data_IF_988677184755
#
_entry.id   IF_988677184755
#
_cell.length_a   1.000
_cell.length_b   1.000
_cell.length_c   1.000
_cell.angle_alpha   90.00
_cell.angle_beta   90.00
_cell.angle_gamma   90.00
#
_symmetry.space_group_name_H-M   'P 1'
#
loop_
_entity.id
_entity.type
_entity.pdbx_description
1 polymer ?
#
# COMPACT_ATOMS: atom_id res chain seq x y z
N UNK A 1 36.90 -45.60 41.87
CA UNK A 1 36.97 -46.32 40.69
C UNK A 1 35.63 -46.39 40.37
N UNK A 2 35.33 -45.14 39.47
CA UNK A 2 34.38 -45.28 38.38
C UNK A 2 34.38 -43.61 37.22
N UNK A 3 34.76 -43.78 36.56
CA UNK A 3 35.09 -42.59 35.60
C UNK A 3 33.64 -41.91 35.52
N UNK A 4 33.43 -40.64 35.44
CA UNK A 4 32.26 -39.94 35.02
C UNK A 4 32.46 -38.87 33.38
N UNK A 5 32.05 -39.40 32.34
CA UNK A 5 32.44 -39.23 30.97
C UNK A 5 32.09 -37.96 31.28
N UNK A 6 32.58 -36.52 30.62
CA UNK A 6 31.90 -35.09 30.71
C UNK A 6 31.63 -35.04 28.92
N UNK A 7 30.37 -35.28 28.59
CA UNK A 7 30.01 -34.71 27.34
C UNK A 7 29.63 -33.43 27.09
N UNK A 8 30.83 -32.44 26.60
CA UNK A 8 30.71 -31.22 26.27
C UNK A 8 30.56 -31.45 24.83
N UNK A 9 29.05 -31.00 24.24
CA UNK A 9 28.60 -30.53 23.02
C UNK A 9 28.79 -29.15 22.72
N UNK A 10 30.23 -29.35 21.94
CA UNK A 10 30.61 -28.19 21.09
C UNK A 10 29.30 -27.48 19.95
N UNK A 11 28.31 -26.75 19.85
CA UNK A 11 27.69 -26.06 18.96
C UNK A 11 28.74 -25.64 18.12
N UNK A 12 28.72 -26.38 16.67
CA UNK A 12 29.50 -25.98 15.45
C UNK A 12 28.41 -24.73 15.04
N UNK A 13 28.68 -23.81 15.45
CA UNK A 13 28.66 -22.03 14.38
C UNK A 13 29.64 -22.34 13.10
N UNK A 14 28.90 -22.63 11.71
CA UNK A 14 29.81 -22.70 10.98
C UNK A 14 29.62 -20.99 10.34
N UNK A 15 30.83 -20.48 10.44
CA UNK A 15 31.76 -19.11 10.41
C UNK A 15 31.30 -19.81 8.87
N UNK A 16 30.29 -18.91 7.87
CA UNK A 16 30.86 -19.14 6.77
C UNK A 16 31.70 -17.90 6.37
N UNK A 17 33.32 -18.50 5.94
CA UNK A 17 34.32 -17.93 5.47
C UNK A 17 34.16 -17.61 4.18
N UNK A 18 33.88 -15.46 3.71
CA UNK A 18 34.42 -15.29 2.31
C UNK A 18 35.44 -15.61 2.13
N UNK A 19 35.88 -15.66 0.44
CA UNK A 19 36.99 -16.00 0.08
C UNK A 19 37.84 -14.68 -0.01
N UNK A 20 39.08 -14.80 0.26
CA UNK A 20 40.21 -13.57 0.55
C UNK A 20 39.96 -12.90 -0.50
N UNK A 21 40.09 -11.87 -0.44
CA UNK A 21 39.34 -10.19 -0.87
C UNK A 21 38.44 -9.95 -0.84
N UNK A 22 37.29 -11.10 -0.93
CA UNK A 22 35.59 -10.82 -0.81
C UNK A 22 35.28 -9.59 0.26
N UNK A 23 34.52 -8.80 0.04
CA UNK A 23 33.51 -8.63 1.47
C UNK A 23 32.35 -8.31 0.57
N UNK A 24 31.09 -8.52 1.52
CA UNK A 24 29.64 -8.29 1.34
C UNK A 24 29.03 -8.33 2.40
N UNK A 25 28.12 -7.77 2.31
CA UNK A 25 26.68 -7.41 3.13
C UNK A 25 25.43 -7.92 2.62
N UNK A 26 24.80 -8.20 3.69
CA UNK A 26 23.58 -9.31 2.97
C UNK A 26 22.86 -7.99 3.37
N UNK A 27 20.94 -7.37 2.60
CA UNK A 27 20.65 -6.53 2.21
C UNK A 27 19.41 -7.38 3.47
N UNK A 28 18.99 -6.37 4.27
CA UNK A 28 17.73 -7.05 5.08
C UNK A 28 16.40 -7.01 4.86
N UNK A 29 16.22 -6.75 3.44
CA UNK A 29 14.59 -6.80 2.78
C UNK A 29 14.88 -8.45 2.44
N UNK A 30 13.85 -8.80 2.77
CA UNK A 30 13.70 -10.50 2.54
C UNK A 30 12.68 -10.77 0.51
N UNK A 31 13.44 -11.55 0.49
CA UNK A 31 13.18 -11.48 -1.30
C UNK A 31 11.67 -11.80 -1.30
N UNK A 32 11.20 -12.60 -0.41
CA UNK A 32 9.77 -12.98 -0.71
C UNK A 32 8.68 -11.67 -0.90
N UNK A 33 9.34 -10.75 -0.37
CA UNK A 33 8.33 -9.45 -0.41
C UNK A 33 8.67 -8.77 -2.07
N UNK A 34 9.56 -9.32 -3.12
CA UNK A 34 10.14 -8.90 -4.00
C UNK A 34 11.41 -8.17 -3.51
N UNK A 35 11.78 -7.04 -4.32
CA UNK A 35 13.51 -6.79 -4.05
C UNK A 35 13.43 -5.44 -3.53
N UNK A 36 14.05 -4.69 -2.08
CA UNK A 36 14.36 -3.75 -2.19
C UNK A 36 14.07 -2.68 -3.19
N UNK A 37 15.38 -3.00 -4.12
CA UNK A 37 16.07 -2.20 -5.43
C UNK A 37 16.17 -3.43 -6.23
N UNK A 38 15.02 -3.25 -7.60
CA UNK A 38 15.28 -4.35 -8.61
C UNK A 38 16.45 -3.75 -9.00
N UNK A 39 17.56 -5.14 -9.67
CA UNK A 39 18.93 -4.70 -9.87
C UNK A 39 19.17 -4.24 -10.91
N UNK A 40 20.18 -3.44 -11.38
CA UNK A 40 20.33 -2.57 -12.54
C UNK A 40 20.83 -3.64 -13.52
N UNK A 41 19.68 -3.11 -14.89
CA UNK A 41 19.58 -3.54 -15.62
C UNK A 41 18.56 -4.55 -15.87
N UNK A 42 17.36 -4.93 -14.77
CA UNK A 42 15.91 -5.07 -14.91
C UNK A 42 15.01 -3.77 -14.16
N UNK A 43 15.25 -2.78 -13.92
CA UNK A 43 14.80 -1.40 -13.47
C UNK A 43 14.66 -0.90 -15.38
N UNK A 44 13.20 -0.79 -15.90
CA UNK A 44 12.20 -0.46 -17.03
C UNK A 44 12.98 1.15 -16.83
N UNK A 45 13.36 1.74 -17.47
CA UNK A 45 13.81 3.52 -18.05
C UNK A 45 12.60 3.66 -17.92
N UNK A 46 12.58 4.62 -16.79
CA UNK A 46 11.40 5.35 -16.55
C UNK A 46 10.86 6.64 -17.62
N UNK A 47 9.95 6.76 -18.31
CA UNK A 47 9.17 7.53 -18.83
C UNK A 47 9.52 8.99 -18.12
N UNK A 48 9.08 9.24 -16.85
CA UNK A 48 8.73 10.48 -15.97
C UNK A 48 9.57 11.41 -16.83
N UNK A 49 8.63 12.79 -16.53
CA UNK A 49 9.48 13.94 -16.77
C UNK A 49 10.27 14.10 -14.94
N UNK A 50 11.78 14.48 -14.86
CA UNK A 50 12.10 14.86 -13.91
C UNK A 50 12.20 16.51 -13.98
N UNK A 51 12.05 17.68 -13.52
CA UNK A 51 12.68 18.51 -12.81
C UNK A 51 13.24 18.40 -11.56
N UNK A 52 14.49 18.57 -11.78
CA UNK A 52 15.60 18.45 -10.40
C UNK A 52 16.15 19.37 -9.57
N UNK A 53 15.79 20.43 -10.41
CA UNK A 53 15.75 22.20 -9.79
C UNK A 53 15.21 22.32 -9.12
N UNK A 54 13.68 21.77 -8.46
CA UNK A 54 13.15 22.67 -7.39
C UNK A 54 13.30 22.99 -6.54
N UNK A 55 14.51 21.83 -5.50
CA UNK A 55 14.84 22.63 -4.33
C UNK A 55 16.18 23.46 -4.47
N UNK A 56 16.93 22.63 -5.29
CA UNK A 56 18.21 22.97 -5.38
C UNK A 56 18.50 22.76 -6.96
N UNK A 57 19.39 23.88 -7.20
CA UNK A 57 20.35 23.77 -8.66
C UNK A 57 20.95 22.17 -8.93
N UNK A 58 20.65 21.53 -10.43
CA UNK A 58 21.58 20.41 -10.48
C UNK A 58 22.60 20.09 -10.25
N UNK A 59 24.04 21.87 -10.50
CA UNK A 59 24.51 21.90 -10.08
C UNK A 59 25.40 21.51 -8.99
N UNK A 60 24.26 21.86 -7.83
CA UNK A 60 24.75 21.67 -6.17
C UNK A 60 24.03 20.97 -5.37
N UNK A 61 23.48 19.73 -6.56
CA UNK A 61 23.16 18.46 -5.80
C UNK A 61 23.70 17.84 -4.98
N UNK A 62 23.70 17.76 -3.50
CA UNK A 62 24.24 16.79 -2.97
C UNK A 62 23.26 16.43 -1.24
N UNK A 63 23.82 15.08 -0.73
CA UNK A 63 22.90 14.82 0.20
C UNK A 63 22.97 16.40 1.22
N UNK A 64 21.29 16.28 1.93
CA UNK A 64 21.25 17.03 2.54
C UNK A 64 20.90 16.77 4.66
N UNK A 65 21.67 17.29 4.95
CA UNK A 65 21.65 16.52 6.65
C UNK A 65 20.43 17.14 7.48
N UNK A 66 20.11 16.59 8.68
CA UNK A 66 18.79 17.20 9.24
C UNK A 66 18.63 18.21 9.59
N UNK A 67 18.21 18.95 9.52
CA UNK A 67 18.30 20.04 10.53
C UNK A 67 16.86 20.33 11.44
N UNK A 68 17.80 20.59 12.44
CA UNK A 68 16.82 20.64 13.97
C UNK A 68 15.93 21.49 14.33
N UNK A 69 16.02 22.59 12.93
CA UNK A 69 15.09 23.91 13.50
C UNK A 69 13.53 23.55 12.89
N UNK A 70 12.82 24.36 13.89
CA UNK A 70 11.02 24.74 14.16
C UNK A 70 10.62 23.56 14.84
N UNK A 71 9.21 23.29 14.92
CA UNK A 71 8.39 22.32 15.87
C UNK A 71 8.78 21.32 14.81
N UNK A 72 7.97 19.80 16.03
CA UNK A 72 7.89 18.63 15.25
C UNK A 72 6.01 18.76 15.50
N UNK A 73 5.63 17.86 14.37
CA UNK A 73 4.21 17.78 14.53
C UNK A 73 3.70 16.70 16.02
N UNK A 74 2.86 17.33 16.66
CA UNK A 74 2.09 16.35 18.31
C UNK A 74 2.00 15.18 17.76
N UNK A 75 1.38 14.65 16.87
CA UNK A 75 1.04 13.26 16.16
C UNK A 75 1.51 13.15 14.96
N UNK A 76 1.76 11.96 14.97
CA UNK A 76 2.09 11.26 13.23
C UNK A 76 0.91 10.10 12.89
N UNK A 77 0.35 10.45 12.15
CA UNK A 77 -0.66 9.37 11.56
C UNK A 77 0.27 8.18 10.67
N UNK A 78 -0.27 6.72 10.69
CA UNK A 78 0.37 5.83 9.70
C UNK A 78 -0.61 5.66 9.36
N UNK A 79 -1.04 5.78 7.88
CA UNK A 79 -1.81 4.87 7.18
C UNK A 79 -1.80 3.53 6.40
N UNK A 80 -2.12 2.55 6.56
CA UNK A 80 -1.71 1.38 5.54
C UNK A 80 -3.11 0.67 5.27
N UNK A 81 -3.34 -0.75 4.47
CA UNK A 81 -4.28 -1.44 4.28
C UNK A 81 -3.81 -2.73 3.88
N UNK A 82 -4.49 -3.95 4.37
CA UNK A 82 -4.05 -5.24 4.04
C UNK A 82 -5.45 -5.77 3.17
N UNK A 83 -4.78 -7.07 2.01
CA UNK A 83 -6.02 -7.95 1.95
C UNK A 83 -5.44 -9.34 2.39
N UNK A 84 -6.60 -9.92 1.84
CA UNK A 84 -5.97 -11.46 1.37
C UNK A 84 -7.37 -11.57 0.64
N UNK A 85 -7.15 -12.51 -0.57
CA UNK A 85 -7.94 -13.67 -1.46
C UNK A 85 -8.17 -14.86 -0.12
N UNK A 86 -9.66 -15.15 -0.04
CA UNK A 86 -10.20 -15.88 0.45
C UNK A 86 -10.37 -17.17 -0.24
N UNK A 87 -11.22 -16.74 -1.94
CA UNK A 87 -11.54 -17.58 -2.59
C UNK A 87 -11.29 -17.05 -3.89
N UNK A 88 -10.62 -18.24 -5.04
CA UNK A 88 -11.56 -17.96 -6.25
C UNK A 88 -12.28 -18.69 -7.02
N UNK A 89 -13.77 -17.89 -6.96
CA UNK A 89 -14.91 -18.96 -7.36
C UNK A 89 -15.19 -18.61 -8.75
N UNK A 90 -16.16 -19.41 -9.44
CA UNK A 90 -16.61 -19.40 -10.89
C UNK A 90 -18.11 -19.44 -10.93
N UNK A 91 -18.43 -18.55 -11.59
CA UNK A 91 -19.67 -17.87 -11.54
C UNK A 91 -20.43 -18.54 -12.87
N UNK A 92 -21.51 -19.46 -12.69
CA UNK A 92 -21.85 -20.02 -13.71
C UNK A 92 -22.96 -18.62 -14.96
N UNK A 93 -22.76 -19.17 -16.23
CA UNK A 93 -23.06 -18.11 -17.15
C UNK A 93 -24.60 -17.99 -17.45
N UNK A 94 -24.99 -16.89 -17.81
CA UNK A 94 -27.02 -17.01 -17.49
C UNK A 94 -27.05 -18.74 -18.40
N UNK A 95 -28.09 -18.75 -18.14
CA UNK A 95 -28.77 -19.38 -18.54
C UNK A 95 -30.18 -18.74 -19.31
N UNK A 96 -29.45 -18.10 -20.66
CA UNK A 96 -30.83 -17.81 -21.81
C UNK A 96 -31.80 -18.87 -21.46
N UNK A 97 -33.13 -18.56 -20.60
CA UNK A 97 -34.18 -19.34 -21.03
C UNK A 97 -34.60 -18.91 -22.42
N UNK A 98 -35.09 -19.61 -23.33
CA UNK A 98 -35.41 -19.47 -24.14
C UNK A 98 -37.14 -18.64 -24.51
N UNK A 99 -37.12 -17.49 -24.15
CA UNK A 99 -38.29 -16.76 -24.11
C UNK A 99 -38.65 -16.86 -25.73
N UNK A 100 -39.69 -17.69 -26.45
CA UNK A 100 -39.98 -17.78 -27.57
C UNK A 100 -40.71 -16.17 -27.84
N UNK A 101 -39.87 -15.57 -28.27
CA UNK A 101 -40.53 -14.08 -28.99
C UNK A 101 -39.45 -13.42 -29.98
N UNK A 102 -39.92 -13.85 -31.01
CA UNK A 102 -38.76 -13.63 -32.21
C UNK A 102 -39.69 -12.10 -32.91
N UNK A 103 -38.88 -10.91 -32.26
CA UNK A 103 -38.67 -9.96 -32.52
C UNK A 103 -37.46 -9.80 -34.02
N UNK A 104 -37.90 -9.49 -34.82
CA UNK A 104 -36.94 -8.99 -36.43
C UNK A 104 -36.07 -8.09 -35.45
N UNK A 105 -34.52 -8.18 -35.39
CA UNK A 105 -33.70 -7.25 -34.93
C UNK A 105 -33.57 -6.28 -36.66
N UNK A 106 -33.51 -5.00 -36.58
CA UNK A 106 -33.44 -4.00 -37.30
C UNK A 106 -31.53 -4.10 -37.63
N UNK A 107 -30.81 -4.53 -38.61
CA UNK A 107 -29.68 -4.13 -38.95
C UNK A 107 -29.22 -2.71 -38.99
N UNK A 108 -28.32 -2.11 -38.04
CA UNK A 108 -27.83 -0.91 -37.74
C UNK A 108 -26.94 -0.26 -36.69
N UNK A 109 -27.40 -1.23 -35.64
CA UNK A 109 -26.84 -0.58 -34.57
C UNK A 109 -25.61 -1.17 -33.49
N UNK A 110 -24.41 -1.32 -34.53
CA UNK A 110 -22.85 -1.39 -34.18
C UNK A 110 -22.45 -0.38 -33.99
N UNK A 111 -21.92 -0.01 -32.56
CA UNK A 111 -21.18 1.10 -32.10
C UNK A 111 -19.83 0.51 -31.72
N UNK A 112 -18.83 0.84 -32.75
CA UNK A 112 -17.51 0.10 -32.58
C UNK A 112 -16.48 0.33 -31.14
N UNK A 113 -16.42 -0.87 -30.21
CA UNK A 113 -15.93 -0.51 -28.70
C UNK A 113 -16.43 -1.07 -27.61
N UNK A 114 -17.75 -2.08 -27.51
CA UNK A 114 -17.79 -2.82 -26.46
C UNK A 114 -17.03 -4.43 -26.72
N UNK A 115 -16.33 -4.35 -26.18
CA UNK A 115 -15.86 -6.00 -26.25
C UNK A 115 -16.49 -6.62 -25.46
N UNK A 116 -16.92 -7.37 -26.43
CA UNK A 116 -18.34 -8.65 -25.82
C UNK A 116 -17.36 -9.90 -24.88
N UNK A 117 -17.74 -9.80 -24.03
CA UNK A 117 -17.83 -11.14 -23.21
C UNK A 117 -17.99 -12.26 -24.33
N UNK A 118 -16.74 -13.45 -23.72
CA UNK A 118 -17.35 -14.77 -24.63
C UNK A 118 -19.10 -15.04 -25.03
N UNK A 119 -18.84 -15.27 -26.31
CA UNK A 119 -20.61 -15.37 -26.68
C UNK A 119 -20.45 -16.73 -26.97
N UNK A 120 -20.97 -17.79 -25.64
CA UNK A 120 -21.04 -18.56 -25.12
C UNK A 120 -22.11 -18.70 -24.44
N UNK A 121 -23.63 -19.74 -24.88
CA UNK A 121 -24.34 -19.69 -23.56
C UNK A 121 -23.89 -20.83 -22.53
N UNK A 122 -23.52 -19.76 -21.13
CA UNK A 122 -22.89 -20.71 -19.85
C UNK A 122 -21.66 -20.99 -20.21
N UNK A 123 -20.80 -20.46 -20.51
CA UNK A 123 -19.57 -20.57 -19.77
C UNK A 123 -19.00 -19.79 -18.75
N UNK A 124 -18.46 -20.13 -17.44
CA UNK A 124 -17.92 -20.23 -16.11
C UNK A 124 -16.98 -18.97 -16.31
N UNK A 125 -17.30 -17.93 -15.36
CA UNK A 125 -16.70 -16.62 -15.33
C UNK A 125 -16.13 -16.61 -14.20
N UNK A 126 -14.54 -16.72 -13.90
CA UNK A 126 -13.60 -16.34 -12.78
C UNK A 126 -13.64 -15.04 -11.76
N UNK A 127 -13.79 -15.22 -10.71
CA UNK A 127 -14.32 -14.19 -9.83
C UNK A 127 -13.41 -14.39 -8.37
N UNK A 128 -13.12 -13.32 -7.92
CA UNK A 128 -12.50 -13.35 -6.44
C UNK A 128 -12.92 -12.86 -5.20
N UNK A 129 -13.26 -14.08 -4.33
CA UNK A 129 -13.77 -13.38 -3.06
C UNK A 129 -12.40 -12.87 -2.26
N UNK A 130 -12.76 -11.75 -1.72
CA UNK A 130 -11.60 -11.40 -0.53
C UNK A 130 -11.73 -10.91 0.38
N UNK A 131 -11.26 -10.57 1.73
CA UNK A 131 -11.49 -9.51 2.09
C UNK A 131 -10.02 -8.41 2.41
N UNK A 132 -10.70 -7.25 2.58
CA UNK A 132 -9.71 -6.07 2.87
C UNK A 132 -9.66 -5.14 4.20
N UNK A 133 -9.01 -4.36 4.70
CA UNK A 133 -9.16 -3.61 6.06
C UNK A 133 -7.79 -2.49 5.66
N UNK A 134 -8.37 -1.77 6.27
CA UNK A 134 -7.54 -0.13 6.32
C UNK A 134 -7.78 0.08 7.48
N UNK A 135 -5.97 0.68 8.17
CA UNK A 135 -6.45 1.60 9.48
C UNK A 135 -5.25 2.85 9.35
N UNK A 136 -5.23 3.51 10.80
CA UNK A 136 -5.12 4.83 11.31
C UNK A 136 -3.78 4.60 11.97
N UNK A 137 -2.83 4.22 12.55
CA UNK A 137 -2.29 4.60 13.97
C UNK A 137 -1.60 5.66 14.30
N UNK A 138 -2.10 6.29 15.39
CA UNK A 138 -1.11 7.46 15.65
C UNK A 138 -0.28 7.33 16.78
N UNK A 139 0.71 7.78 16.28
CA UNK A 139 1.51 8.06 17.31
C UNK A 139 2.20 9.83 18.03
N UNK A 140 1.78 9.67 19.18
CA UNK A 140 1.93 11.26 19.94
C UNK A 140 2.74 10.90 21.01
N UNK A 141 2.44 11.79 21.76
CA UNK A 141 3.23 11.88 23.37
C UNK A 141 2.31 10.91 24.39
N UNK A 142 0.90 10.10 23.94
CA UNK A 142 0.52 9.21 24.48
C UNK A 142 0.74 8.29 24.44
N UNK A 143 1.38 7.55 23.33
CA UNK A 143 2.14 6.61 22.61
C UNK A 143 1.54 6.43 21.22
N UNK A 144 1.77 4.81 20.93
CA UNK A 144 1.01 3.97 19.71
C UNK A 144 -0.54 3.79 20.03
N UNK A 145 -1.52 4.41 19.07
CA UNK A 145 -2.61 3.71 19.28
C UNK A 145 -3.62 3.80 17.66
N UNK A 146 -4.75 2.80 17.88
CA UNK A 146 -5.33 2.42 16.67
C UNK A 146 -6.19 3.67 16.94
N UNK A 147 -6.33 4.33 15.86
CA UNK A 147 -7.42 5.50 16.07
C UNK A 147 -8.74 5.27 15.20
N UNK A 148 -8.44 4.60 13.89
CA UNK A 148 -9.41 4.59 13.07
C UNK A 148 -9.14 2.89 12.47
N UNK A 149 -10.11 1.98 11.84
CA UNK A 149 -10.10 0.55 11.00
C UNK A 149 -11.43 0.49 11.15
N UNK A 150 -11.21 0.09 9.24
CA UNK A 150 -12.70 -0.65 9.00
C UNK A 150 -12.27 -1.77 7.87
N UNK A 151 -13.04 -2.40 8.14
CA UNK A 151 -13.18 -4.27 7.28
C UNK A 151 -14.44 -4.41 6.37
N UNK A 152 -14.20 -4.76 5.36
CA UNK A 152 -14.94 -4.89 3.85
C UNK A 152 -14.27 -6.49 3.12
N UNK A 153 -15.37 -6.67 2.84
CA UNK A 153 -15.54 -8.35 2.08
C UNK A 153 -15.95 -8.07 0.48
N UNK A 154 -15.93 -8.27 -0.38
CA UNK A 154 -15.96 -8.05 -1.40
C UNK A 154 -15.92 -9.65 -2.57
N UNK A 155 -16.91 -9.66 -3.77
CA UNK A 155 -16.55 -10.45 -4.88
C UNK A 155 -16.43 -9.36 -5.78
N UNK A 156 -15.34 -9.73 -6.40
CA UNK A 156 -14.71 -9.35 -7.60
C UNK A 156 -15.39 -9.68 -8.95
N UNK A 157 -16.29 -9.82 -9.69
CA UNK A 157 -16.06 -10.47 -11.21
C UNK A 157 -16.47 -8.95 -12.40
N UNK A 158 -15.70 -10.22 -13.42
CA UNK A 158 -16.89 -9.08 -14.65
C UNK A 158 -17.85 -9.92 -15.21
N UNK A 159 -18.93 -10.76 -14.36
CA UNK A 159 -20.22 -11.04 -14.87
C UNK A 159 -20.89 -10.04 -14.74
N UNK A 160 -21.99 -10.44 -15.72
CA UNK A 160 -22.65 -9.01 -15.24
C UNK A 160 -23.90 -9.02 -14.17
N UNK A 161 -23.85 -10.72 -13.69
CA UNK A 161 -24.97 -10.94 -12.59
C UNK A 161 -24.23 -11.53 -11.34
N UNK A 162 -23.45 -10.92 -11.16
CA UNK A 162 -22.31 -11.08 -10.04
C UNK A 162 -23.46 -10.89 -8.92
N UNK A 163 -23.70 -11.36 -8.12
CA UNK A 163 -24.66 -10.56 -6.86
C UNK A 163 -23.95 -10.75 -5.65
N UNK A 164 -24.28 -10.53 -4.36
CA UNK A 164 -23.84 -10.21 -2.87
C UNK A 164 -23.73 -11.73 -2.46
N UNK A 165 -22.57 -12.06 -2.02
CA UNK A 165 -22.68 -13.71 -1.48
C UNK A 165 -23.01 -13.41 0.20
N UNK A 166 -23.90 -14.00 0.62
CA UNK A 166 -24.20 -14.49 2.04
C UNK A 166 -23.84 -15.37 2.72
N UNK A 167 -23.19 -15.49 3.52
CA UNK A 167 -22.55 -16.43 4.46
C UNK A 167 -22.91 -16.69 5.86
N UNK A 168 -22.55 -17.51 6.91
CA UNK A 168 -22.76 -17.76 7.50
C UNK A 168 -21.88 -16.86 8.82
N UNK A 169 -20.44 -16.68 7.93
CA UNK A 169 -19.12 -15.99 8.15
C UNK A 169 -19.60 -14.56 8.03
N UNK A 170 -20.55 -13.93 7.03
CA UNK A 170 -20.83 -12.78 6.83
C UNK A 170 -20.70 -12.51 5.50
N UNK A 171 -21.04 -10.90 5.02
CA UNK A 171 -21.46 -11.25 3.37
C UNK A 171 -20.61 -10.79 2.78
N UNK A 172 -20.07 -10.81 1.46
CA UNK A 172 -19.42 -10.41 0.26
C UNK A 172 -20.27 -9.69 -0.66
N UNK A 173 -19.84 -8.14 -0.63
CA UNK A 173 -20.52 -7.21 -1.87
C UNK A 173 -19.84 -7.81 -3.21
N UNK A 174 -20.88 -7.56 -3.84
CA UNK A 174 -20.69 -7.56 -5.37
C UNK A 174 -19.41 -6.41 -6.30
N UNK A 175 -18.78 -6.38 -6.68
CA UNK A 175 -18.08 -5.26 -7.80
C UNK A 175 -18.06 -5.88 -8.89
N UNK A 176 -18.58 -5.31 -9.83
CA UNK A 176 -18.54 -5.44 -11.21
C UNK A 176 -17.30 -4.71 -11.46
N UNK A 177 -16.37 -5.88 -12.02
CA UNK A 177 -14.98 -5.21 -13.03
C UNK A 177 -15.21 -5.03 -14.30
N UNK A 178 -14.56 -3.75 -14.86
CA UNK A 178 -14.75 -3.84 -16.31
C UNK A 178 -13.12 -3.65 -16.69
N UNK A 179 -12.97 -4.67 -18.17
CA UNK A 179 -12.34 -4.49 -18.34
C UNK A 179 -11.76 -3.64 -19.34
N UNK A 180 -10.85 -3.24 -19.44
CA UNK A 180 -10.65 -1.67 -20.02
C UNK A 180 -9.58 -1.47 -21.36
N UNK A 181 -8.67 -3.01 -21.42
CA UNK A 181 -7.68 -3.54 -22.01
C UNK A 181 -8.15 -4.78 -23.01
N UNK A 182 -8.40 -4.71 -24.28
CA UNK A 182 -8.61 -5.94 -24.71
C UNK A 182 -7.36 -6.84 -24.67
N UNK A 183 -7.49 -8.26 -24.36
CA UNK A 183 -6.59 -9.29 -23.90
C UNK A 183 -6.21 -9.09 -22.79
N UNK A 184 -6.49 -8.03 -21.74
CA UNK A 184 -5.72 -8.01 -20.76
C UNK A 184 -6.34 -9.07 -19.70
N UNK A 185 -5.48 -10.31 -18.76
CA UNK A 185 -6.16 -10.94 -18.18
C UNK A 185 -6.99 -10.62 -17.02
N UNK A 186 -8.21 -11.47 -16.66
CA UNK A 186 -9.36 -11.18 -16.09
C UNK A 186 -8.52 -11.32 -14.86
N UNK A 187 -7.61 -11.62 -14.51
CA UNK A 187 -7.35 -12.18 -13.12
C UNK A 187 -6.30 -10.57 -12.62
N UNK A 188 -5.87 -10.26 -13.06
CA UNK A 188 -4.93 -9.00 -13.20
C UNK A 188 -5.87 -7.97 -12.86
N UNK A 189 -7.33 -7.49 -14.29
CA UNK A 189 -8.01 -6.92 -13.51
C UNK A 189 -8.96 -7.10 -12.28
N UNK A 190 -9.11 -8.05 -11.49
CA UNK A 190 -10.22 -8.53 -10.43
C UNK A 190 -8.98 -7.87 -9.10
N UNK A 191 -7.94 -8.06 -9.03
CA UNK A 191 -6.55 -7.59 -8.22
C UNK A 191 -6.68 -6.80 -8.15
N UNK A 192 -6.48 -5.86 -9.68
CA UNK A 192 -6.49 -4.19 -9.70
C UNK A 192 -7.87 -3.50 -9.21
N UNK A 193 -8.94 -4.37 -8.95
CA UNK A 193 -10.09 -3.72 -8.39
C UNK A 193 -10.27 -3.74 -6.97
N UNK A 194 -9.89 -4.92 -6.58
CA UNK A 194 -9.64 -5.01 -5.10
C UNK A 194 -8.78 -4.04 -4.55
N UNK A 195 -7.13 -3.77 -5.38
CA UNK A 195 -6.33 -2.33 -4.89
C UNK A 195 -6.77 -1.63 -4.86
N UNK A 196 -7.93 -0.88 -5.99
CA UNK A 196 -8.52 0.09 -5.72
C UNK A 196 -9.54 0.48 -4.47
N UNK A 197 -10.49 -0.75 -4.22
CA UNK A 197 -11.25 -0.66 -3.35
C UNK A 197 -10.48 -0.67 -1.99
N UNK A 198 -9.40 -1.05 -1.27
CA UNK A 198 -8.59 -0.95 -0.45
C UNK A 198 -7.91 0.84 -0.53
N UNK A 199 -7.99 1.38 -1.34
CA UNK A 199 -7.36 2.67 -1.29
C UNK A 199 -8.76 3.27 -1.13
N UNK A 200 -9.55 3.07 -1.62
CA UNK A 200 -10.96 3.82 -1.07
C UNK A 200 -11.05 3.87 0.33
N UNK A 201 -11.00 2.63 1.31
CA UNK A 201 -10.74 2.48 2.88
C UNK A 201 -10.05 3.16 3.24
N UNK A 202 -8.83 3.26 2.97
CA UNK A 202 -7.44 3.88 3.59
C UNK A 202 -7.72 5.42 3.57
N UNK A 203 -8.25 5.82 2.43
CA UNK A 203 -8.73 7.45 2.09
C UNK A 203 -10.03 7.35 3.23
N UNK A 204 -10.75 6.77 3.79
CA UNK A 204 -12.23 6.72 4.50
C UNK A 204 -11.99 6.60 5.46
N UNK A 205 -10.62 6.03 6.41
CA UNK A 205 -10.12 5.75 7.36
C UNK A 205 -9.05 6.92 7.91
N UNK A 206 -8.27 7.33 7.03
CA UNK A 206 -7.45 8.28 7.00
C UNK A 206 -8.29 9.84 7.63
N UNK A 207 -9.61 10.39 6.63
CA UNK A 207 -10.43 11.15 7.34
C UNK A 207 -11.12 11.35 8.43
N UNK A 208 -11.51 9.49 9.02
CA UNK A 208 -12.13 9.55 10.12
C UNK A 208 -11.66 9.64 10.94
N UNK A 209 -10.22 9.26 11.03
CA UNK A 209 -9.22 9.64 12.14
C UNK A 209 -8.79 10.87 12.29
N UNK A 210 -8.59 12.38 11.42
CA UNK A 210 -9.00 13.35 11.65
C UNK A 210 -10.18 14.14 12.22
N UNK A 211 -11.23 14.22 11.66
CA UNK A 211 -12.66 13.77 12.30
C UNK A 211 -12.56 13.44 13.68
N UNK A 212 -12.26 12.05 14.41
CA UNK A 212 -11.46 12.22 15.66
C UNK A 212 -11.37 12.87 16.15
N UNK A 213 -10.00 13.32 16.21
CA UNK A 213 -9.23 13.44 16.39
C UNK A 213 -9.32 15.28 16.97
N UNK A 214 -9.90 16.12 16.12
CA UNK A 214 -10.75 17.50 15.90
C UNK A 214 -11.35 17.51 16.39
N UNK A 215 -12.67 16.29 17.04
CA UNK A 215 -13.61 16.02 18.07
C UNK A 215 -13.33 15.76 19.45
N UNK A 216 -12.02 15.60 19.65
CA UNK A 216 -11.47 15.01 21.00
C UNK A 216 -10.59 16.09 21.69
N UNK A 217 -10.27 17.01 21.02
CA UNK A 217 -9.95 17.87 21.47
C UNK A 217 -11.22 19.04 22.55
N UNK A 218 -11.05 19.07 23.50
CA UNK A 218 -11.76 20.30 24.55
C UNK A 218 -11.74 21.28 23.98
N UNK A 219 -13.14 21.64 23.66
CA UNK A 219 -13.64 22.88 23.07
C UNK A 219 -13.67 23.97 24.57
N UNK A 220 -12.30 24.84 23.72
CA UNK A 220 -11.76 26.35 24.36
C UNK A 220 -13.29 27.09 23.43
N UNK A 221 -14.15 27.03 25.48
CA UNK A 221 -15.50 28.12 25.11
C UNK A 221 -15.06 29.28 25.36
N UNK A 222 -14.11 30.05 24.60
CA UNK A 222 -13.71 30.74 24.61
C UNK A 222 -13.93 31.81 23.02
N UNK A 223 -15.31 32.90 23.49
CA UNK A 223 -15.07 33.77 22.61
C UNK A 223 -15.38 33.66 21.11
N UNK A 224 -15.96 33.55 20.05
CA UNK A 224 -15.80 33.59 18.70
C UNK A 224 -15.31 34.83 18.07
N UNK A 225 -14.24 35.47 18.35
CA UNK A 225 -14.30 37.01 17.26
C UNK A 225 -14.85 36.58 16.04
N UNK A 226 -15.56 37.83 15.30
CA UNK A 226 -16.17 37.19 13.79
C UNK A 226 -15.28 37.45 12.59
N UNK A 227 -14.84 36.59 12.09
CA UNK A 227 -13.40 36.40 11.19
C UNK A 227 -12.60 35.14 11.46
N UNK A 228 -12.79 34.28 12.40
CA UNK A 228 -11.92 33.28 12.25
C UNK A 228 -12.16 31.90 10.98
N UNK A 229 -10.57 32.05 10.26
CA UNK A 229 -10.58 31.37 9.93
C UNK A 229 -10.52 29.73 10.02
N UNK A 230 -10.99 29.16 9.81
CA UNK A 230 -10.95 27.55 10.20
C UNK A 230 -9.84 27.28 11.12
N UNK A 231 -8.92 27.50 11.77
CA UNK A 231 -7.65 26.58 12.56
C UNK A 231 -7.83 25.70 11.64
N UNK A 232 -6.24 25.21 10.94
CA UNK A 232 -5.62 24.56 9.88
C UNK A 232 -4.83 23.89 11.57
N UNK A 233 -5.49 22.99 11.35
CA UNK A 233 -4.72 21.39 12.29
C UNK A 233 -3.40 21.56 12.11
N UNK A 234 -2.50 22.16 12.34
CA UNK A 234 -1.12 22.37 11.99
C UNK A 234 -0.41 21.68 12.61
N UNK A 235 -0.98 20.35 13.47
CA UNK A 235 -0.46 19.68 14.97
C UNK A 235 -0.07 18.40 14.29
N UNK A 236 -0.73 17.41 13.38
CA UNK A 236 0.31 15.90 12.51
C UNK A 236 0.56 16.39 11.15
N UNK A 237 0.89 15.09 10.97
CA UNK A 237 1.21 14.62 9.88
C UNK A 237 1.10 13.16 9.52
N UNK A 238 0.21 12.84 8.17
CA UNK A 238 -0.07 11.82 7.63
C UNK A 238 0.91 10.47 6.97
N UNK A 239 1.27 9.71 7.23
CA UNK A 239 2.24 9.00 6.40
C UNK A 239 1.03 8.27 5.79
N UNK A 240 1.13 8.07 4.34
CA UNK A 240 0.88 6.67 3.80
C UNK A 240 1.47 5.78 3.34
N UNK A 241 1.50 4.64 3.89
CA UNK A 241 2.14 3.35 3.04
C UNK A 241 2.03 3.55 1.66
N UNK A 242 3.22 3.41 0.93
CA UNK A 242 2.97 3.92 -0.59
C UNK A 242 2.22 4.76 -1.28
N UNK A 243 2.07 4.83 -2.62
CA UNK A 243 2.13 6.48 -3.26
C UNK A 243 0.60 6.94 -3.14
N UNK A 244 0.82 8.55 -3.02
CA UNK A 244 -0.74 9.42 -2.97
C UNK A 244 -1.31 9.20 -4.44
N UNK A 245 -1.08 8.16 -5.38
CA UNK A 245 -2.09 8.40 -6.06
C UNK A 245 -3.47 7.99 -6.13
N UNK A 246 -4.03 9.28 -6.16
CA UNK A 246 -5.97 8.74 -5.68
C UNK A 246 -5.92 9.51 -4.23
N UNK A 247 -4.83 9.76 -3.24
CA UNK A 247 -4.92 10.55 -2.20
C UNK A 247 -3.96 12.02 -1.97
N UNK A 248 -3.95 12.87 -3.53
CA UNK A 248 -3.68 13.94 -3.27
C UNK A 248 -4.47 14.97 -2.26
N UNK A 249 -5.47 14.54 -2.59
CA UNK A 249 -6.60 15.47 -1.77
C UNK A 249 -6.33 15.58 -0.17
N UNK A 250 -5.88 14.65 0.41
CA UNK A 250 -5.64 14.45 1.68
C UNK A 250 -4.71 15.60 2.56
N UNK A 251 -5.21 16.29 2.92
CA UNK A 251 -3.87 17.09 3.61
C UNK A 251 -3.15 17.10 4.09
N UNK A 252 -1.51 17.76 4.29
CA UNK A 252 -0.41 17.44 5.06
C UNK A 252 -0.10 15.74 5.27
N UNK A 253 0.01 15.11 4.00
CA UNK A 253 -0.14 13.78 3.22
C UNK A 253 1.43 13.58 3.05
N UNK A 254 1.89 12.61 3.08
CA UNK A 254 3.35 12.36 2.74
C UNK A 254 2.68 10.92 2.20
N UNK A 255 3.50 10.46 0.83
CA UNK A 255 3.38 8.85 0.25
C UNK A 255 4.78 8.82 0.82
N UNK A 256 4.67 7.25 1.50
CA UNK A 256 5.88 6.93 1.68
C UNK A 256 6.50 5.56 1.09
N UNK A 257 7.42 5.05 0.44
CA UNK A 257 7.57 4.50 -0.98
C UNK A 257 8.41 3.56 -0.39
N UNK A 258 8.65 2.20 0.05
CA UNK A 258 9.74 1.31 0.15
C UNK A 258 10.17 0.13 -0.78
N UNK A 259 10.02 0.07 -1.88
CA UNK A 259 10.09 -0.42 -2.89
C UNK A 259 10.86 0.66 -4.07
N UNK A 260 11.26 0.21 -4.76
CA UNK A 260 11.97 0.90 -6.35
C UNK A 260 11.97 -0.03 -7.12
N UNK A 261 10.96 0.38 -8.15
CA UNK A 261 11.23 -0.60 -9.95
C UNK A 261 11.22 0.01 -10.72
N UNK A 262 11.88 1.59 -10.60
CA UNK A 262 12.35 2.34 -11.73
C UNK A 262 13.46 3.13 -11.13
N UNK A 263 14.28 3.59 -11.93
CA UNK A 263 14.98 4.15 -12.11
C UNK A 263 14.71 5.80 -12.65
N UNK A 264 14.22 6.65 -11.44
CA UNK A 264 13.79 8.01 -12.39
C UNK A 264 14.66 9.17 -12.13
N UNK A 265 15.61 9.13 -11.25
CA UNK A 265 16.65 10.13 -11.62
C UNK A 265 17.90 9.77 -12.68
N UNK A 266 18.52 10.71 -13.39
CA UNK A 266 19.60 10.53 -14.28
C UNK A 266 20.85 9.78 -12.80
N UNK A 267 21.60 9.33 -14.15
CA UNK A 267 22.97 8.34 -13.00
C UNK A 267 23.88 9.14 -11.92
N UNK A 268 24.60 10.50 -12.82
CA UNK A 268 24.86 11.49 -11.71
C UNK A 268 23.91 11.85 -10.49
N UNK A 269 22.19 12.45 -10.79
CA UNK A 269 21.65 12.37 -9.29
C UNK A 269 21.19 11.35 -8.89
N UNK A 270 21.17 10.03 -9.49
CA UNK A 270 21.12 8.55 -8.74
C UNK A 270 22.46 8.71 -7.83
N UNK A 271 23.82 8.71 -7.82
CA UNK A 271 24.84 8.62 -7.50
C UNK A 271 24.73 9.39 -6.08
N UNK A 272 23.95 10.24 -6.10
CA UNK A 272 23.94 11.21 -5.07
C UNK A 272 23.07 10.52 -4.31
N UNK A 273 21.86 9.62 -4.25
CA UNK A 273 21.44 8.71 -3.69
C UNK A 273 21.81 7.74 -2.93
N UNK A 274 22.67 6.97 -4.04
CA UNK A 274 23.15 5.90 -3.00
C UNK A 274 24.24 6.41 -2.05
N UNK A 275 24.79 7.73 -2.06
CA UNK A 275 25.99 8.44 -0.98
C UNK A 275 25.28 8.62 -0.17
N UNK A 276 24.04 8.88 0.07
CA UNK A 276 23.17 9.16 0.99
C UNK A 276 23.63 8.15 2.49
N UNK A 277 23.64 9.01 3.94
CA UNK A 277 23.95 8.63 4.99
C UNK A 277 22.93 8.69 6.12
N UNK A 278 23.19 7.62 6.85
CA UNK A 278 21.61 7.61 7.72
C UNK A 278 21.00 9.12 8.46
N UNK A 279 19.46 9.21 8.04
CA UNK A 279 18.95 10.58 8.48
C UNK A 279 19.15 12.16 7.33
N UNK A 280 20.28 11.23 6.49
CA UNK A 280 20.20 12.80 5.35
C UNK A 280 19.29 12.27 3.93
N UNK A 281 19.04 13.45 3.04
CA UNK A 281 18.01 13.17 1.89
C UNK A 281 18.68 13.77 0.63
N UNK A 282 18.18 13.26 -0.30
CA UNK A 282 18.47 13.96 -1.64
C UNK A 282 17.63 15.49 -1.13
N UNK A 283 18.04 16.72 -2.34
CA UNK A 283 16.93 17.59 -2.96
C UNK A 283 15.65 17.35 -3.55
N UNK A 284 14.41 17.70 -2.98
CA UNK A 284 13.04 17.45 -3.50
C UNK A 284 13.27 17.90 -5.44
N UNK A 285 12.72 16.97 -5.61
CA UNK A 285 12.26 17.24 -6.96
C UNK A 285 11.03 16.94 -7.68
N UNK A 286 10.68 17.81 -8.91
CA UNK A 286 9.23 17.69 -9.74
C UNK A 286 9.08 16.15 -10.32
N UNK A 287 8.22 15.54 -10.19
CA UNK A 287 8.29 14.27 -11.21
C UNK A 287 7.06 13.80 -11.81
N UNK A 288 6.77 14.13 -13.01
CA UNK A 288 5.66 13.67 -13.20
C UNK A 288 4.92 12.40 -13.96
N UNK A 289 4.40 11.48 -14.45
CA UNK A 289 3.97 10.54 -14.88
C UNK A 289 2.66 10.11 -15.37
N UNK A 290 1.69 9.55 -14.89
CA UNK A 290 0.16 10.15 -14.94
C UNK A 290 -0.21 10.99 -14.17
N UNK A 291 0.48 11.41 -13.41
CA UNK A 291 0.30 12.81 -12.34
C UNK A 291 1.52 13.47 -11.99
N UNK A 292 1.63 14.39 -11.53
CA UNK A 292 2.65 15.32 -10.84
C UNK A 292 2.92 15.73 -9.30
N UNK A 293 4.12 15.17 -8.90
CA UNK A 293 4.02 15.27 -7.56
C UNK A 293 5.72 15.34 -7.00
N UNK A 294 5.78 16.50 -6.44
CA UNK A 294 7.48 16.44 -5.61
C UNK A 294 7.68 15.34 -4.72
N UNK A 295 9.17 14.92 -5.47
CA UNK A 295 9.91 13.32 -4.39
C UNK A 295 11.22 13.85 -4.14
N UNK A 296 11.46 13.23 -3.32
CA UNK A 296 13.05 13.02 -2.57
C UNK A 296 12.96 11.81 -1.78
N UNK A 297 14.29 11.48 -1.76
CA UNK A 297 14.86 10.02 -1.04
C UNK A 297 15.46 10.41 0.59
N UNK A 298 15.18 9.79 0.97
CA UNK A 298 15.36 9.75 2.77
C UNK A 298 16.42 8.25 2.62
N UNK A 299 17.42 8.33 3.48
CA UNK A 299 18.10 7.33 3.90
C UNK A 299 17.64 6.89 5.20
N UNK A 300 17.11 6.29 5.91
CA UNK A 300 16.88 5.58 7.09
C UNK A 300 17.94 5.24 8.43
N UNK A 301 17.79 5.37 9.43
CA UNK A 301 19.07 4.78 10.15
C UNK A 301 18.99 3.06 10.53
N UNK A 302 19.82 2.39 10.27
CA UNK A 302 20.15 0.74 9.84
C UNK A 302 21.52 0.51 10.17
N UNK A 303 21.97 -0.61 9.42
CA UNK A 303 23.30 -1.27 9.85
C UNK A 303 23.47 -1.05 8.02
N UNK A 304 24.79 -0.90 8.03
CA UNK A 304 25.75 -0.24 6.21
C UNK A 304 25.79 -2.04 5.54
N UNK A 305 24.85 -1.58 4.48
CA UNK A 305 24.31 -2.88 3.35
C UNK A 305 24.55 -1.97 2.36
N UNK A 306 24.04 -2.78 1.57
CA UNK A 306 23.84 -2.91 -0.01
C UNK A 306 23.79 -0.94 -0.40
N UNK A 307 23.80 -0.05 -1.62
CA UNK A 307 23.68 1.44 -1.48
C UNK A 307 22.52 1.44 -1.00
N UNK A 308 21.33 0.93 -1.56
CA UNK A 308 20.12 1.71 -1.68
C UNK A 308 19.20 0.78 -0.42
N UNK A 309 20.11 0.42 0.19
CA UNK A 309 19.59 -0.24 1.68
C UNK A 309 18.97 1.14 2.80
N UNK A 310 17.69 0.85 3.12
CA UNK A 310 17.44 1.57 3.55
C UNK A 310 17.07 2.95 3.29
N UNK A 311 16.83 3.46 1.75
CA UNK A 311 16.65 4.29 1.32
C UNK A 311 15.09 4.12 0.95
N UNK A 312 14.08 5.09 1.41
CA UNK A 312 12.97 5.03 0.86
C UNK A 312 12.89 6.37 0.28
N UNK A 313 11.57 6.55 -0.60
CA UNK A 313 11.11 7.29 -1.25
C UNK A 313 9.78 8.28 -0.86
N UNK A 314 9.95 9.70 -0.61
CA UNK A 314 8.78 10.23 0.57
C UNK A 314 8.60 10.92 -1.13
N UNK A 315 7.24 11.13 -1.10
CA UNK A 315 6.22 12.19 -2.31
C UNK A 315 5.00 13.01 -1.37
N UNK A 316 4.76 14.24 -1.74
CA UNK A 316 4.13 15.16 -1.56
C UNK A 316 3.09 15.55 -3.36
N UNK A 317 2.20 16.50 -3.11
CA UNK A 317 1.25 16.80 -3.88
C UNK A 317 2.11 17.98 -4.70
N UNK A 318 2.25 18.17 -5.77
CA UNK A 318 3.15 19.14 -6.90
C UNK A 318 2.00 20.53 -6.45
N UNK A 319 1.36 20.32 -5.90
CA UNK A 319 0.45 22.08 -5.91
C UNK A 319 1.20 22.73 -4.97
N UNK A 320 1.87 22.51 -3.90
CA UNK A 320 2.24 22.54 -2.64
C UNK A 320 3.83 24.03 -2.92
N UNK A 321 3.62 24.86 -2.66
CA UNK A 321 4.85 25.52 -3.29
C UNK A 321 6.26 25.21 -2.55
N UNK A 322 7.26 25.48 -3.25
CA UNK A 322 9.23 25.05 -3.18
C UNK A 322 8.99 24.89 -1.44
N UNK A 323 9.00 25.76 -0.87
CA UNK A 323 9.23 26.20 0.66
C UNK A 323 8.38 25.52 1.49
N UNK A 324 6.99 24.82 1.31
CA UNK A 324 6.29 23.67 1.85
C UNK A 324 7.02 23.01 1.47
N UNK A 325 7.12 22.20 0.40
CA UNK A 325 8.07 20.89 0.16
C UNK A 325 9.28 20.89 0.67
N UNK A 326 10.27 21.58 1.02
CA UNK A 326 11.45 21.85 1.81
C UNK A 326 10.74 21.64 3.14
N UNK A 327 10.13 22.19 3.65
CA UNK A 327 9.89 21.89 5.13
C UNK A 327 9.12 20.42 5.37
N UNK A 328 8.08 20.18 4.60
CA UNK A 328 7.97 18.61 5.01
C UNK A 328 9.03 17.51 4.29
N UNK A 329 10.30 17.96 3.99
CA UNK A 329 11.03 16.98 3.30
C UNK A 329 12.31 16.98 4.62
N UNK A 330 12.47 18.43 5.34
CA UNK A 330 13.41 18.25 6.60
C UNK A 330 12.41 17.88 7.68
N UNK A 331 11.14 17.72 7.58
CA UNK A 331 10.39 17.01 8.37
C UNK A 331 10.60 15.88 8.30
N UNK A 332 10.00 15.41 7.12
CA UNK A 332 10.05 13.60 7.19
C UNK A 332 11.50 13.09 7.67
N UNK A 333 12.55 13.73 7.26
CA UNK A 333 13.96 13.48 7.69
C UNK A 333 13.78 13.01 9.79
N UNK A 334 13.45 14.28 10.19
CA UNK A 334 13.69 14.34 11.82
C UNK A 334 12.06 13.50 12.17
N UNK A 335 11.23 13.04 11.60
CA UNK A 335 10.16 11.95 12.07
C UNK A 335 10.22 10.63 11.68
N UNK A 336 11.07 9.80 10.47
CA UNK A 336 10.44 8.74 10.18
C UNK A 336 11.53 8.28 10.72
N UNK A 337 12.90 8.42 10.94
CA UNK A 337 14.25 7.79 11.15
C UNK A 337 13.79 7.15 12.51
N UNK A 338 12.85 7.54 13.72
CA UNK A 338 12.93 7.15 14.86
C UNK A 338 11.87 6.01 14.89
N UNK A 339 11.16 5.32 13.34
CA UNK A 339 10.47 4.50 13.54
C UNK A 339 10.72 3.40 12.68
N UNK A 340 12.43 3.37 12.08
CA UNK A 340 12.65 2.93 11.36
C UNK A 340 12.88 1.06 12.02
N UNK A 341 12.63 0.08 11.13
CA UNK A 341 12.65 -1.37 11.83
C UNK A 341 14.05 -1.69 12.07
N UNK A 342 14.20 -2.83 13.39
CA UNK A 342 16.00 -3.51 12.96
C UNK A 342 15.19 -5.11 12.01
N UNK A 343 16.01 -5.76 11.46
CA UNK A 343 15.96 -6.80 11.20
C UNK A 343 16.02 -7.86 12.18
N UNK A 344 15.94 -8.16 13.20
CA UNK A 344 15.58 -9.04 14.39
C UNK A 344 14.40 -9.48 14.48
N UNK A 345 13.29 -8.05 13.63
CA UNK A 345 12.07 -7.76 14.35
C UNK A 345 10.81 -7.82 12.78
N UNK A 346 11.64 -7.57 11.85
CA UNK A 346 10.95 -7.34 10.51
C UNK A 346 11.89 -7.42 9.56
N UNK A 347 11.20 -8.61 8.72
CA UNK A 347 12.28 -9.10 7.53
C UNK A 347 12.43 -7.83 6.28
N UNK A 348 11.52 -6.62 6.76
CA UNK A 348 12.00 -5.49 5.66
C UNK A 348 12.54 -4.31 6.06
N UNK A 349 12.87 -4.50 7.24
CA UNK A 349 14.10 -3.63 7.61
C UNK A 349 14.88 -3.18 6.91
N UNK A 350 15.24 -1.68 7.26
CA UNK A 350 14.65 -0.79 8.07
C UNK A 350 13.67 -0.10 7.64
N UNK A 351 13.30 -0.29 6.22
CA UNK A 351 12.20 0.22 5.38
C UNK A 351 10.84 0.40 6.20
N UNK A 352 10.13 -0.80 6.34
CA UNK A 352 9.11 -1.06 7.13
C UNK A 352 9.35 -0.16 8.39
N UNK A 353 8.44 0.88 9.00
CA UNK A 353 8.63 1.59 9.60
C UNK A 353 7.75 0.71 11.11
N UNK A 354 8.12 0.61 11.93
CA UNK A 354 6.87 0.28 13.17
C UNK A 354 5.68 0.20 13.26
N UNK A 355 5.11 1.50 13.05
CA UNK A 355 3.67 2.00 13.16
C UNK A 355 2.90 0.68 12.25
N UNK A 356 3.99 1.01 10.94
CA UNK A 356 2.92 0.25 10.26
C UNK A 356 2.80 -1.18 10.20
N UNK A 357 4.09 -1.92 10.49
CA UNK A 357 4.16 -3.27 10.85
C UNK A 357 3.17 -3.39 11.67
N UNK A 358 3.48 -2.78 12.79
CA UNK A 358 2.01 -3.09 14.18
C UNK A 358 0.32 -3.01 13.40
N UNK A 359 0.50 -2.05 12.44
CA UNK A 359 -0.69 -1.70 11.59
C UNK A 359 -1.39 -3.08 11.43
N UNK A 360 -0.64 -3.32 10.18
CA UNK A 360 -0.65 -4.31 9.10
C UNK A 360 -0.95 -5.70 9.90
N UNK A 361 0.31 -6.19 11.14
CA UNK A 361 -0.56 -7.13 11.84
C UNK A 361 -1.86 -7.37 12.85
N UNK A 362 -2.06 -6.16 13.00
CA UNK A 362 -3.36 -5.83 13.97
C UNK A 362 -4.64 -6.19 12.77
N UNK A 363 -4.19 -5.66 11.41
CA UNK A 363 -5.14 -5.46 10.40
C UNK A 363 -5.84 -7.19 9.86
N UNK A 364 -4.48 -8.08 9.60
CA UNK A 364 -4.65 -9.52 9.23
C UNK A 364 -5.21 -9.68 10.39
N UNK A 365 -5.10 -9.79 11.46
CA UNK A 365 -5.65 -9.82 12.81
C UNK A 365 -7.30 -10.05 12.14
N UNK A 366 -7.59 -8.61 11.99
CA UNK A 366 -9.37 -8.38 11.86
C UNK A 366 -10.20 -8.68 10.68
N UNK A 367 -8.87 -9.35 9.86
CA UNK A 367 -9.53 -10.05 8.27
C UNK A 367 -10.55 -11.38 9.04
N UNK A 368 -10.41 -11.87 9.62
CA UNK A 368 -10.87 -13.04 10.38
C UNK A 368 -10.10 -14.48 10.19
N UNK A 369 -10.21 -15.69 10.79
CA UNK A 369 -9.78 -16.66 10.29
C UNK A 369 -9.73 -17.08 8.65
N UNK A 370 -9.13 -17.35 7.79
CA UNK A 370 -9.08 -18.02 6.83
C UNK A 370 -9.87 -19.17 6.51
N UNK A 371 -9.94 -19.86 7.47
CA UNK A 371 -10.27 -21.36 6.94
C UNK A 371 -11.87 -21.00 7.20
N UNK A 372 -11.79 -20.88 8.25
CA UNK A 372 -13.56 -20.42 8.09
C UNK A 372 -14.31 -20.19 7.33
N UNK A 373 -13.65 -18.65 6.85
CA UNK A 373 -14.32 -17.61 5.80
C UNK A 373 -14.27 -18.71 4.27
N UNK A 374 -13.42 -19.46 4.00
CA UNK A 374 -13.32 -20.47 3.20
C UNK A 374 -14.24 -21.33 3.05
N UNK A 375 -14.53 -21.95 4.29
CA UNK A 375 -15.53 -22.96 4.06
C UNK A 375 -16.65 -22.30 4.33
N UNK A 376 -16.78 -21.33 4.87
CA UNK A 376 -18.63 -20.65 4.78
C UNK A 376 -18.72 -20.59 3.12
N UNK A 377 -17.59 -20.00 2.33
CA UNK A 377 -17.91 -19.47 0.98
C UNK A 377 -18.02 -21.25 0.29
N UNK A 378 -17.80 -22.23 0.59
CA UNK A 378 -18.40 -23.73 0.40
C UNK A 378 -19.15 -24.26 0.59
N UNK A 379 -19.99 -23.57 2.13
CA UNK A 379 -21.54 -24.13 2.04
C UNK A 379 -22.14 -23.63 1.25
N UNK A 380 -21.87 -21.74 0.99
CA UNK A 380 -23.43 -21.21 0.29
C UNK A 380 -23.04 -21.45 -1.26
N UNK A 381 -22.17 -22.15 -1.24
CA UNK A 381 -21.80 -22.56 -3.14
C UNK A 381 -22.95 -24.16 -3.22
N UNK A 382 -23.51 -24.80 -2.14
CA UNK A 382 -23.67 -25.74 -2.30
C UNK A 382 -25.26 -25.78 -3.08
N UNK A 383 -25.72 -26.05 -3.69
CA UNK A 383 -27.10 -25.86 -4.08
C UNK A 383 -27.95 -26.30 -2.96
N UNK A 384 -29.31 -25.57 -2.88
CA UNK A 384 -30.38 -25.88 -2.00
C UNK A 384 -30.76 -27.15 -2.04
N UNK A 385 -30.48 -28.16 -1.40
CA UNK A 385 -30.54 -29.57 -1.55
C UNK A 385 -32.47 -29.37 -1.33
N UNK A 386 -32.83 -28.75 -1.04
CA UNK A 386 -34.60 -28.83 -0.44
C UNK A 386 -34.97 -28.30 -1.61
N UNK A 387 -34.62 -27.84 -2.74
CA UNK A 387 -35.57 -27.54 -3.69
C UNK A 387 -35.62 -28.75 -4.65
N UNK A 388 -34.15 -29.85 -4.51
CA UNK A 388 -34.53 -31.00 -5.59
C UNK A 388 -35.37 -31.86 -5.18
N UNK A 389 -36.17 -31.62 -3.74
CA UNK A 389 -37.34 -32.74 -3.64
C UNK A 389 -38.52 -32.53 -3.53
N UNK A 390 -38.85 -31.46 -4.19
CA UNK A 390 -40.33 -30.89 -4.84
C UNK A 390 -40.91 -31.46 -5.94
N UNK A 391 -39.84 -31.99 -7.17
CA UNK A 391 -39.79 -32.77 -8.14
C UNK A 391 -39.36 -34.24 -8.14
N UNK A 392 -39.74 -35.35 -7.81
CA UNK A 392 -39.68 -36.41 -8.20
C UNK A 392 -41.40 -37.08 -7.37
#
# INVERSE_FOLDING_TARGET
MTQGSDVSARGAGGTGVAGPGMRFSVDGWDPSYGASLELEGQLEESTARIDAGVELPVDRWRPIDPDAAGPLPEALLFVDGVRRVEAQIWIDGEVRSGGAGAGAARPGDDLPGDVRAPDGPGEPTAALCASYAAGVVCCCAAGAHLVASERRRGLFSVAPHASDILTRAGGYTAHHVRIKRAGAPVMTALSQSLQRRLAEVEVDVAKAARDAADAALPGDTGSAAPGGHPRESTSDLLIVDGPLLGRQHLPRALGYIKSHHATYLPPDLNAVVGALTPGQRSPAFLMGTSWDRHSWYLRLPGPKGAPWSGVVRIECPATLAVAEVTRLAGLSQRCLGRFASAAYKDSRAPQNLYPIAGLERELRRRLGDPQLLYRALREAARPDTTAAMVYR
#
